data_IF_118626183624
#
_entry.id   IF_118626183624
#
_cell.length_a   1.000
_cell.length_b   1.000
_cell.length_c   1.000
_cell.angle_alpha   90.00
_cell.angle_beta   90.00
_cell.angle_gamma   90.00
#
_symmetry.space_group_name_H-M   'P 1'
#
loop_
_entity.id
_entity.type
_entity.pdbx_description
1 polymer ?
#
# COMPACT_ATOMS: atom_id res chain seq x y z
N UNK A 1 29.09 -11.02 -7.47
CA UNK A 1 28.20 -9.65 -6.36
C UNK A 1 26.65 -9.66 -7.26
N UNK A 2 25.00 -10.52 -6.40
CA UNK A 2 23.96 -10.39 -6.60
C UNK A 2 23.59 -9.10 -7.13
N UNK A 3 23.17 -9.51 -8.44
CA UNK A 3 22.72 -7.62 -9.43
C UNK A 3 21.32 -8.11 -8.91
N UNK A 4 20.61 -7.67 -7.91
CA UNK A 4 19.70 -7.17 -7.39
C UNK A 4 18.81 -6.37 -8.47
N UNK A 5 17.59 -6.65 -8.99
CA UNK A 5 16.80 -6.10 -10.12
C UNK A 5 16.64 -4.69 -9.54
N UNK A 6 16.34 -3.58 -10.04
CA UNK A 6 16.32 -2.30 -9.65
C UNK A 6 14.89 -2.18 -9.29
N UNK A 7 14.62 -1.35 -8.33
CA UNK A 7 13.43 -1.46 -7.58
C UNK A 7 12.37 -0.87 -8.89
N UNK A 8 10.88 -1.22 -8.68
CA UNK A 8 10.11 -1.07 -9.96
C UNK A 8 9.55 0.20 -9.40
N UNK A 9 9.90 1.18 -10.46
CA UNK A 9 10.14 2.35 -10.07
C UNK A 9 8.47 2.63 -10.41
N UNK A 10 7.47 3.09 -9.77
CA UNK A 10 6.29 3.49 -9.81
C UNK A 10 5.92 4.66 -10.43
N UNK A 11 5.29 4.48 -11.79
CA UNK A 11 5.25 5.29 -13.03
C UNK A 11 4.21 6.46 -12.26
N UNK A 12 4.88 8.05 -11.77
CA UNK A 12 3.86 8.95 -12.15
C UNK A 12 2.51 9.17 -13.34
N UNK A 13 1.63 8.26 -13.35
CA UNK A 13 0.47 8.06 -14.23
C UNK A 13 -0.21 9.06 -13.52
N UNK A 14 -0.34 10.28 -14.60
CA UNK A 14 -1.20 11.40 -14.04
C UNK A 14 -2.47 11.37 -12.66
N UNK A 15 -2.16 12.23 -11.93
CA UNK A 15 -3.19 12.42 -11.01
C UNK A 15 -4.75 11.95 -10.86
N UNK A 16 -4.36 10.86 -10.57
CA UNK A 16 -6.18 10.28 -10.26
C UNK A 16 -5.70 9.74 -8.86
N UNK A 17 -5.38 8.98 -8.50
CA UNK A 17 -4.70 8.22 -7.15
C UNK A 17 -4.91 9.62 -5.44
N UNK A 18 -4.85 10.70 -6.32
CA UNK A 18 -4.69 11.96 -5.41
C UNK A 18 -5.97 12.20 -4.85
N UNK A 19 -6.75 12.19 -5.20
CA UNK A 19 -8.17 12.45 -5.05
C UNK A 19 -9.00 11.38 -4.28
N UNK A 20 -8.24 10.30 -4.61
CA UNK A 20 -9.06 9.37 -3.78
C UNK A 20 -9.02 9.19 -2.36
N UNK A 21 -7.31 9.35 -1.42
CA UNK A 21 -6.70 9.65 -0.19
C UNK A 21 -7.66 10.99 0.40
N UNK A 22 -7.65 11.76 -0.29
CA UNK A 22 -8.16 12.67 0.69
C UNK A 22 -9.38 13.39 0.83
N UNK A 23 -10.19 12.47 -0.08
CA UNK A 23 -11.73 12.09 0.38
C UNK A 23 -11.97 11.15 1.36
N UNK A 24 -11.49 10.81 1.72
CA UNK A 24 -11.43 9.43 3.09
C UNK A 24 -11.63 9.84 4.58
N UNK A 25 -12.77 10.55 5.15
CA UNK A 25 -13.24 10.81 6.42
C UNK A 25 -13.91 8.82 6.76
N UNK A 26 -13.44 8.30 7.85
CA UNK A 26 -13.74 7.20 8.63
C UNK A 26 -15.51 7.84 8.53
N UNK A 27 -16.81 7.69 7.66
CA UNK A 27 -17.77 7.71 8.50
C UNK A 27 -18.57 6.57 8.54
N UNK A 28 -19.19 6.49 9.98
CA UNK A 28 -20.05 5.32 10.74
C UNK A 28 -19.58 3.82 10.47
N UNK A 29 -19.78 3.76 12.12
CA UNK A 29 -19.16 2.11 12.40
C UNK A 29 -20.13 0.84 11.78
N UNK A 30 -21.18 1.18 11.12
CA UNK A 30 -21.57 0.06 10.47
C UNK A 30 -20.78 0.13 9.35
N UNK A 31 -20.51 0.59 8.53
CA UNK A 31 -19.70 0.22 7.36
C UNK A 31 -18.13 -0.88 7.63
N UNK A 32 -18.04 -0.80 8.64
CA UNK A 32 -16.85 -1.52 9.55
C UNK A 32 -17.45 -3.24 9.23
N UNK A 33 -18.65 -3.22 10.06
CA UNK A 33 -18.93 -4.55 10.11
C UNK A 33 -19.31 -5.13 8.66
N UNK A 34 -19.85 -4.54 7.77
CA UNK A 34 -20.19 -4.57 6.92
C UNK A 34 -18.93 -5.13 5.81
N UNK A 35 -18.14 -4.70 5.78
CA UNK A 35 -16.44 -5.05 5.19
C UNK A 35 -15.65 -5.74 5.82
N UNK A 36 -15.99 -5.81 7.15
CA UNK A 36 -15.54 -7.41 8.24
C UNK A 36 -16.40 -8.80 7.23
N UNK A 37 -17.54 -8.54 7.42
CA UNK A 37 -17.97 -9.73 6.84
C UNK A 37 -17.98 -10.11 5.47
N UNK A 38 -17.52 -9.25 4.23
CA UNK A 38 -17.23 -9.26 3.09
C UNK A 38 -15.77 -10.06 2.88
N UNK A 39 -15.03 -9.59 3.94
CA UNK A 39 -13.62 -9.92 3.91
C UNK A 39 -13.52 -11.35 4.13
N UNK A 40 -14.57 -11.50 5.61
CA UNK A 40 -14.79 -13.48 5.86
C UNK A 40 -15.19 -14.26 4.99
N UNK A 41 -15.71 -13.69 3.98
CA UNK A 41 -16.50 -14.46 2.86
C UNK A 41 -15.80 -14.92 1.32
N UNK A 42 -14.31 -14.33 1.70
CA UNK A 42 -13.84 -13.80 0.17
C UNK A 42 -14.47 -12.70 -1.17
N UNK A 43 -15.96 -12.36 -1.10
CA UNK A 43 -16.57 -11.52 -1.37
C UNK A 43 -16.03 -10.06 -1.87
N UNK A 44 -14.94 -10.05 -0.99
CA UNK A 44 -14.51 -8.81 -0.96
C UNK A 44 -13.05 -9.16 -2.33
N UNK A 45 -13.41 -7.85 -3.48
CA UNK A 45 -12.72 -7.51 -4.44
C UNK A 45 -11.73 -8.68 -5.26
N UNK A 46 -12.35 -9.13 -6.08
CA UNK A 46 -11.90 -10.40 -6.98
C UNK A 46 -10.33 -10.11 -7.30
N UNK A 47 -9.89 -8.76 -7.76
CA UNK A 47 -8.88 -7.63 -8.64
C UNK A 47 -8.08 -7.22 -7.13
N UNK A 48 -8.32 -6.19 -6.59
CA UNK A 48 -7.74 -5.89 -5.48
C UNK A 48 -7.22 -6.53 -4.22
N UNK A 49 -8.20 -7.59 -3.57
CA UNK A 49 -8.21 -8.43 -2.20
C UNK A 49 -7.07 -8.98 -2.52
N UNK A 50 -7.02 -10.07 -3.30
CA UNK A 50 -5.46 -11.13 -3.84
C UNK A 50 -4.30 -10.30 -3.33
N UNK A 51 -4.16 -8.90 -4.21
CA UNK A 51 -2.80 -7.74 -4.38
C UNK A 51 -2.50 -7.74 -2.97
N UNK A 52 -3.52 -6.94 -2.18
CA UNK A 52 -3.65 -6.39 -0.60
C UNK A 52 -3.33 -7.86 0.20
N UNK A 53 -4.04 -8.71 -0.02
CA UNK A 53 -3.53 -9.72 0.87
C UNK A 53 -1.89 -10.54 0.56
N UNK A 54 -1.57 -10.45 -0.68
CA UNK A 54 -0.47 -10.99 -0.99
C UNK A 54 0.87 -9.76 -0.48
N UNK A 55 0.74 -8.34 -0.22
CA UNK A 55 1.11 -7.39 0.18
C UNK A 55 1.41 -7.58 1.33
N UNK A 56 0.16 -8.03 2.47
CA UNK A 56 -0.09 -7.90 3.66
C UNK A 56 0.61 -9.65 4.38
N UNK A 57 1.03 -10.48 3.45
CA UNK A 57 1.64 -11.29 3.88
C UNK A 57 3.09 -10.86 3.89
N UNK A 58 3.65 -9.90 3.18
CA UNK A 58 5.16 -9.44 3.09
C UNK A 58 5.41 -8.58 4.59
N UNK A 59 4.36 -7.58 4.77
CA UNK A 59 4.27 -6.69 6.02
C UNK A 59 4.34 -7.66 7.70
N UNK A 60 3.46 -8.71 7.23
CA UNK A 60 3.61 -9.61 8.95
C UNK A 60 4.94 -10.53 8.95
N UNK A 61 5.38 -10.78 7.58
CA UNK A 61 6.98 -11.45 7.62
C UNK A 61 8.07 -10.15 8.35
N UNK A 62 7.57 -9.21 8.08
CA UNK A 62 8.74 -8.13 8.73
C UNK A 62 7.77 -7.79 10.11
N UNK A 63 7.10 -8.28 10.65
CA UNK A 63 6.25 -7.69 11.97
C UNK A 63 5.76 -6.71 11.97
N UNK A 64 5.17 -6.15 10.87
CA UNK A 64 4.66 -5.00 10.51
C UNK A 64 3.02 -5.46 10.36
N UNK A 65 1.79 -5.00 11.28
CA UNK A 65 0.71 -5.50 11.82
C UNK A 65 -0.20 -4.10 11.40
N UNK A 66 0.00 -3.27 12.06
CA UNK A 66 -0.64 -1.53 12.40
C UNK A 66 -0.88 -1.17 10.63
N UNK A 67 -1.59 -0.78 10.19
CA UNK A 67 -2.07 0.15 9.22
C UNK A 67 -1.16 1.34 9.00
N UNK A 68 -0.90 2.09 9.85
CA UNK A 68 0.00 3.24 9.54
C UNK A 68 1.56 2.99 9.66
N UNK A 69 1.46 1.46 10.42
CA UNK A 69 3.45 1.15 9.78
C UNK A 69 3.37 0.83 8.82
N UNK A 70 2.66 -0.20 8.04
CA UNK A 70 2.33 -0.22 6.61
C UNK A 70 2.63 0.75 5.85
N UNK A 71 1.96 1.70 5.44
CA UNK A 71 2.46 2.65 4.86
C UNK A 71 3.40 3.53 4.74
N UNK A 72 3.95 3.72 6.26
CA UNK A 72 5.56 4.01 6.50
C UNK A 72 6.18 3.42 5.77
N UNK A 73 6.33 2.29 6.11
CA UNK A 73 7.41 1.24 5.94
C UNK A 73 7.24 0.84 4.08
N UNK A 74 6.32 1.14 3.49
CA UNK A 74 6.05 1.34 2.26
C UNK A 74 6.90 2.37 1.58
N UNK A 75 7.17 3.34 2.26
CA UNK A 75 7.22 4.77 2.07
C UNK A 75 8.55 4.55 2.56
N UNK A 76 9.49 4.24 3.46
CA UNK A 76 10.63 3.76 3.79
C UNK A 76 11.53 2.65 2.45
N UNK A 77 10.71 1.82 2.33
CA UNK A 77 11.38 0.88 1.08
C UNK A 77 11.38 1.52 -0.07
N UNK A 78 10.83 2.49 -0.17
CA UNK A 78 10.88 2.99 -1.74
C UNK A 78 11.87 4.44 -1.58
N UNK A 79 12.30 5.11 -0.51
CA UNK A 79 12.95 5.71 -0.19
C UNK A 79 14.43 5.03 -0.25
N UNK A 80 14.86 4.27 -0.17
CA UNK A 80 15.79 3.24 0.18
C UNK A 80 16.13 1.52 0.10
N UNK A 81 15.32 1.46 -1.34
CA UNK A 81 14.83 -0.19 -1.83
C UNK A 81 15.77 -1.22 -1.46
N UNK A 82 17.32 -0.71 -1.58
CA UNK A 82 18.14 -1.96 -1.32
C UNK A 82 18.41 -2.61 -0.36
N UNK A 83 18.27 -1.77 1.35
CA UNK A 83 17.86 -1.70 1.82
C UNK A 83 16.70 -2.95 2.54
N UNK A 84 15.69 -3.04 1.41
CA UNK A 84 14.70 -3.56 2.06
C UNK A 84 14.47 -4.74 1.27
N UNK A 85 15.49 -4.99 0.79
CA UNK A 85 15.19 -6.54 -0.22
C UNK A 85 15.65 -7.44 0.67
N UNK A 86 15.10 -8.55 0.08
CA UNK A 86 14.67 -8.57 -1.37
C UNK A 86 12.85 -8.19 -1.31
N UNK A 87 12.26 -7.84 -0.01
CA UNK A 87 10.68 -7.48 0.20
C UNK A 87 10.38 -6.54 -0.62
N UNK A 88 11.17 -5.36 -1.05
CA UNK A 88 10.81 -4.06 -1.87
C UNK A 88 10.62 -4.31 -3.26
N UNK A 89 11.58 -5.76 -3.24
CA UNK A 89 11.10 -6.35 -5.00
C UNK A 89 9.73 -6.85 -4.84
N UNK A 90 9.54 -7.55 -3.86
CA UNK A 90 7.86 -8.23 -3.95
C UNK A 90 6.56 -7.30 -4.09
N UNK A 91 6.52 -6.03 -2.83
CA UNK A 91 6.08 -5.21 -3.13
C UNK A 91 5.50 -3.81 -4.13
N UNK A 92 6.98 -3.87 -4.75
CA UNK A 92 7.15 -3.64 -6.22
C UNK A 92 6.36 -4.53 -7.32
N UNK A 93 6.57 -5.56 -7.53
CA UNK A 93 5.91 -6.17 -8.21
C UNK A 93 4.19 -6.14 -8.20
N UNK A 94 4.28 -6.28 -7.00
CA UNK A 94 2.49 -6.30 -6.77
C UNK A 94 2.04 -4.79 -7.08
N UNK A 95 2.16 -3.53 -6.44
CA UNK A 95 2.03 -2.30 -6.71
C UNK A 95 2.24 -2.29 -8.49
N UNK A 96 3.03 -2.51 -9.39
CA UNK A 96 3.58 -2.16 -10.43
C UNK A 96 2.43 -3.01 -11.38
N UNK A 97 1.31 -3.78 -10.65
CA UNK A 97 0.86 -4.73 -11.62
C UNK A 97 -0.25 -3.80 -12.61
N UNK A 98 -0.18 -3.69 -13.76
CA UNK A 98 -1.15 -3.07 -14.49
C UNK A 98 -2.78 -2.99 -14.06
N UNK A 99 -3.54 -2.12 -13.27
CA UNK A 99 -4.39 -2.46 -13.36
C UNK A 99 -5.73 -2.27 -13.91
N UNK A 100 -5.47 -2.68 -15.52
CA UNK A 100 -5.84 -2.45 -16.95
C UNK A 100 -7.36 -2.50 -17.13
N UNK A 101 -8.37 -2.61 -16.12
CA UNK A 101 -9.41 -2.70 -16.05
C UNK A 101 -10.38 -1.97 -14.77
N UNK A 102 -9.45 -0.78 -14.70
CA UNK A 102 -10.05 0.06 -13.66
C UNK A 102 -11.19 0.18 -14.13
N UNK A 103 -12.57 -0.23 -13.59
CA UNK A 103 -13.34 0.37 -13.15
C UNK A 103 -13.41 1.47 -11.93
N UNK A 104 -13.93 2.58 -12.07
CA UNK A 104 -13.88 3.68 -11.68
C UNK A 104 -13.87 3.07 -9.96
N UNK A 105 -12.45 3.58 -9.13
CA UNK A 105 -13.11 3.07 -7.78
C UNK A 105 -14.68 2.79 -7.33
N UNK A 106 -15.48 1.91 -7.05
CA UNK A 106 -16.42 1.96 -6.16
C UNK A 106 -16.55 2.28 -5.13
N UNK A 107 -16.30 3.52 -4.88
CA UNK A 107 -15.66 4.04 -3.79
C UNK A 107 -15.99 3.47 -2.01
N UNK A 108 -16.48 2.20 -1.87
CA UNK A 108 -16.70 1.60 -1.18
C UNK A 108 -15.86 0.50 -0.90
N UNK A 109 -15.32 -0.03 -1.44
CA UNK A 109 -14.22 -1.15 -1.13
C UNK A 109 -12.57 -0.77 -0.20
N UNK A 110 -12.94 -1.59 0.82
CA UNK A 110 -11.48 -1.42 1.98
C UNK A 110 -10.05 -1.78 1.01
N UNK A 111 -10.15 -2.81 0.34
CA UNK A 111 -9.21 -3.27 -0.54
C UNK A 111 -8.52 -2.36 -1.61
N UNK A 112 -9.64 -1.52 -2.72
CA UNK A 112 -8.92 -0.70 -3.43
C UNK A 112 -8.04 0.47 -2.28
N UNK A 113 -8.87 0.85 -1.59
CA UNK A 113 -8.32 2.12 -0.84
C UNK A 113 -7.26 1.87 0.18
N UNK A 114 -6.87 0.75 0.47
CA UNK A 114 -5.79 0.38 0.91
C UNK A 114 -4.50 0.27 -0.30
N UNK A 115 -4.55 -0.65 -1.60
CA UNK A 115 -3.56 -0.72 -2.58
C UNK A 115 -3.56 0.62 -3.00
N UNK A 116 -4.43 2.05 -3.11
CA UNK A 116 -3.97 3.45 -3.59
C UNK A 116 -3.13 3.79 -2.12
N UNK A 117 -3.49 3.70 -0.88
CA UNK A 117 -2.82 4.08 0.12
C UNK A 117 -0.91 3.76 -0.31
N UNK A 118 -1.23 2.46 -0.42
CA UNK A 118 0.54 1.71 -0.17
C UNK A 118 1.14 2.84 -1.76
N UNK A 119 0.62 2.79 -2.69
CA UNK A 119 0.94 3.47 -3.98
C UNK A 119 1.51 5.05 -3.54
N UNK A 120 0.32 5.53 -2.63
CA UNK A 120 0.84 7.13 -2.61
C UNK A 120 2.38 6.72 -1.61
N UNK A 121 2.27 6.37 -0.31
CA UNK A 121 3.10 5.98 -0.15
C UNK A 121 4.35 5.67 -0.74
N UNK A 122 4.54 4.81 -1.29
CA UNK A 122 5.70 4.40 -2.38
C UNK A 122 6.11 5.66 -2.89
N UNK A 123 5.15 6.68 -3.39
CA UNK A 123 5.77 7.99 -4.44
C UNK A 123 6.37 8.59 -3.52
N UNK A 124 5.77 8.76 -2.45
CA UNK A 124 6.25 10.03 -1.29
C UNK A 124 7.88 9.51 -0.75
N UNK A 125 8.18 7.79 -0.95
CA UNK A 125 9.65 7.65 -0.78
C UNK A 125 10.47 7.74 -1.98
N UNK A 126 9.73 7.61 -2.88
CA UNK A 126 10.46 7.65 -4.79
C UNK A 126 11.01 9.09 -4.48
N UNK A 127 10.40 10.13 -3.88
CA UNK A 127 10.25 11.59 -4.08
C UNK A 127 11.14 12.27 -3.14
N UNK A 128 12.00 11.21 -2.53
CA UNK A 128 12.56 11.33 -1.16
C UNK A 128 12.15 12.26 0.10
N UNK A 129 10.79 11.93 0.52
CA UNK A 129 9.86 12.56 1.79
C UNK A 129 10.19 12.03 2.83
N UNK A 130 10.03 12.67 3.66
CA UNK A 130 10.07 12.53 5.37
C UNK A 130 9.36 11.35 5.75
N UNK A 131 9.38 10.15 5.22
CA UNK A 131 8.27 9.34 5.49
C UNK A 131 8.21 9.03 7.10
N UNK A 132 8.72 9.19 8.23
CA UNK A 132 8.71 9.24 9.41
C UNK A 132 7.21 10.59 10.24
N UNK A 133 7.88 11.62 9.54
CA UNK A 133 6.94 12.81 9.61
C UNK A 133 5.77 12.45 8.68
N UNK A 134 5.30 12.27 7.25
CA UNK A 134 4.49 11.48 6.87
C UNK A 134 3.44 10.85 7.55
N UNK A 135 4.30 9.93 8.26
CA UNK A 135 3.11 8.61 8.63
C UNK A 135 3.26 8.83 9.61
N UNK A 136 3.36 9.73 11.23
CA UNK A 136 2.83 9.67 12.33
C UNK A 136 2.51 8.84 13.13
N UNK A 137 1.77 8.39 12.88
CA UNK A 137 0.76 6.93 13.19
C UNK A 137 1.61 5.57 13.94
N UNK A 138 2.48 4.97 13.26
CA UNK A 138 3.26 4.48 13.41
C UNK A 138 4.03 4.83 14.70
N UNK A 139 4.59 3.85 15.53
CA UNK A 139 5.18 3.95 16.83
C UNK A 139 6.89 3.35 16.20
N UNK A 140 7.02 2.85 15.09
CA UNK A 140 8.28 2.23 14.79
C UNK A 140 8.79 2.85 14.00
N UNK A 141 10.16 2.77 14.17
CA UNK A 141 11.19 3.75 13.47
C UNK A 141 11.14 2.90 12.21
N UNK A 142 11.03 2.75 10.82
CA UNK A 142 10.71 1.76 9.93
C UNK A 142 12.37 2.08 9.35
N UNK A 143 13.02 3.33 8.67
CA UNK A 143 14.25 3.51 8.39
C UNK A 143 15.36 3.23 9.38
N UNK A 144 15.54 2.46 10.56
CA UNK A 144 16.32 2.20 11.37
C UNK A 144 17.69 1.30 10.93
#
# INVERSE_FOLDING_TARGET
MPVYPAPVYIPKRGQTASIIAAQYSPNTAADAQLNILRNATGLGDPFYGPIVQRIDRIFQQMGVVEEGCKERLVCSMYKNPARFSPHSNFISAELSRDTHELQKPTSTNPAVIRFYKYVQAAREGQDQGDCIRTYPQCPINTER
#
